data_IF_091709764278
#
_entry.id   IF_091709764278
#
_cell.length_a   1.000
_cell.length_b   1.000
_cell.length_c   1.000
_cell.angle_alpha   90.00
_cell.angle_beta   90.00
_cell.angle_gamma   90.00
#
_symmetry.space_group_name_H-M   'P 1'
#
loop_
_entity.id
_entity.type
_entity.pdbx_description
1 polymer ?
#
# COMPACT_ATOMS: atom_id res chain seq x y z
N UNK A 1 5.61 17.91 12.51
CA UNK A 1 5.43 16.84 12.20
C UNK A 1 3.64 16.79 11.42
N UNK A 2 3.62 17.16 10.09
CA UNK A 2 2.44 16.56 9.29
C UNK A 2 2.06 14.76 9.72
N UNK A 3 0.81 14.90 10.48
CA UNK A 3 0.73 13.43 10.40
C UNK A 3 0.35 13.15 9.24
N UNK A 4 0.65 12.25 8.53
CA UNK A 4 0.80 10.94 7.26
C UNK A 4 -0.58 10.41 7.04
N UNK A 5 -1.54 10.87 8.71
CA UNK A 5 -3.07 9.67 8.03
C UNK A 5 -3.81 10.68 8.92
N UNK A 6 -4.88 10.72 8.32
CA UNK A 6 -6.22 11.02 8.61
C UNK A 6 -7.36 10.22 8.36
N UNK A 7 -7.30 9.14 8.86
CA UNK A 7 -8.09 7.89 8.94
C UNK A 7 -9.15 8.19 9.30
N UNK A 8 -10.63 7.97 9.11
CA UNK A 8 -11.81 8.05 10.22
C UNK A 8 -12.02 6.58 10.84
N UNK A 9 -11.54 5.82 12.08
CA UNK A 9 -11.88 4.73 12.49
C UNK A 9 -13.66 4.94 12.47
N UNK A 10 -14.01 3.43 12.10
CA UNK A 10 -15.32 3.06 12.30
C UNK A 10 -15.05 1.86 13.74
N UNK A 11 -15.11 1.79 15.06
CA UNK A 11 -15.52 0.77 15.62
C UNK A 11 -16.82 0.19 15.67
N UNK A 12 -17.23 -1.02 15.21
CA UNK A 12 -18.04 -1.86 15.43
C UNK A 12 -17.68 -3.18 16.05
N UNK A 13 -17.79 -3.54 17.48
CA UNK A 13 -17.81 -4.76 18.30
C UNK A 13 -18.29 -6.19 17.56
N UNK A 14 -16.83 -6.65 17.24
CA UNK A 14 -16.30 -8.29 16.87
C UNK A 14 -15.86 -9.01 17.34
N UNK A 15 -15.96 -9.88 17.51
CA UNK A 15 -15.17 -11.48 17.91
C UNK A 15 -13.68 -11.14 17.56
N UNK A 16 -12.52 -11.16 18.32
CA UNK A 16 -11.66 -10.77 18.89
C UNK A 16 -10.21 -11.85 18.27
N UNK A 17 -10.56 -12.04 16.69
CA UNK A 17 -9.70 -12.45 15.87
C UNK A 17 -8.43 -11.58 15.48
N UNK A 18 -7.79 -11.49 16.64
CA UNK A 18 -7.00 -9.88 16.39
C UNK A 18 -6.02 -10.16 15.30
N UNK A 19 -6.01 -9.88 13.85
CA UNK A 19 -4.72 -9.48 13.17
C UNK A 19 -3.30 -9.21 13.62
N UNK A 20 -2.60 -9.57 14.27
CA UNK A 20 -1.83 -9.31 14.13
C UNK A 20 -0.43 -9.03 13.37
N UNK A 21 0.60 -7.67 13.37
CA UNK A 21 1.47 -8.14 12.50
C UNK A 21 2.44 -9.09 13.07
N UNK A 22 3.07 -9.71 11.78
CA UNK A 22 4.38 -10.37 12.37
C UNK A 22 5.91 -10.04 11.87
N UNK A 23 5.88 -9.67 13.43
CA UNK A 23 7.28 -8.92 13.08
C UNK A 23 8.28 -9.54 12.37
N UNK A 24 8.54 -10.89 12.29
CA UNK A 24 9.90 -11.18 11.39
C UNK A 24 9.78 -10.89 9.95
N UNK A 25 8.41 -10.67 9.25
CA UNK A 25 8.49 -9.86 8.23
C UNK A 25 8.90 -8.37 8.02
N UNK A 26 8.35 -7.69 9.06
CA UNK A 26 8.76 -6.44 9.29
C UNK A 26 10.65 -6.33 9.10
N UNK A 27 11.41 -7.45 10.44
CA UNK A 27 12.54 -7.67 10.04
C UNK A 27 12.86 -8.14 8.68
N UNK A 28 12.44 -9.01 7.69
CA UNK A 28 12.87 -9.61 6.43
C UNK A 28 12.52 -7.99 5.84
N UNK A 29 11.64 -7.16 6.05
CA UNK A 29 11.60 -5.73 5.50
C UNK A 29 12.93 -4.93 5.13
N UNK A 30 13.18 -5.29 6.65
CA UNK A 30 14.69 -4.37 7.38
C UNK A 30 15.77 -4.52 6.16
N UNK A 31 16.01 -6.30 6.19
CA UNK A 31 16.91 -6.85 5.99
C UNK A 31 17.10 -6.81 4.13
N UNK A 32 15.71 -6.96 3.81
CA UNK A 32 15.76 -6.22 2.13
C UNK A 32 16.56 -5.07 1.68
N UNK A 33 16.14 -4.02 2.22
CA UNK A 33 15.76 -2.55 2.62
C UNK A 33 17.72 -2.83 2.46
N UNK A 34 18.54 -3.30 3.82
CA UNK A 34 19.45 -3.11 3.43
C UNK A 34 20.31 -3.32 2.49
N UNK A 35 20.18 -4.88 2.60
CA UNK A 35 20.60 -5.37 0.90
C UNK A 35 20.35 -4.87 -0.21
N UNK A 36 20.16 -3.57 -0.09
CA UNK A 36 19.77 -2.68 -1.25
C UNK A 36 18.33 -3.55 -2.63
N UNK A 37 17.79 -4.31 -1.72
CA UNK A 37 16.76 -4.96 -2.89
C UNK A 37 15.87 -3.94 -3.70
N UNK A 38 15.26 -4.03 -4.55
CA UNK A 38 14.08 -3.04 -4.85
C UNK A 38 12.73 -3.65 -4.57
N UNK A 39 11.92 -2.83 -4.28
CA UNK A 39 11.11 -3.30 -3.73
C UNK A 39 9.54 -3.01 -4.50
N UNK A 40 8.48 -3.73 -4.33
CA UNK A 40 7.81 -3.81 -5.12
C UNK A 40 6.35 -3.99 -4.55
N UNK A 41 5.29 -2.88 -3.72
CA UNK A 41 4.83 -3.22 -2.71
C UNK A 41 3.39 -2.76 -3.29
N UNK A 42 2.27 -3.70 -2.65
CA UNK A 42 1.27 -3.73 -2.82
C UNK A 42 0.28 -3.57 -1.46
N UNK A 43 -0.32 -2.65 -0.83
CA UNK A 43 -0.99 -2.33 0.29
C UNK A 43 -2.62 -3.08 -0.30
N UNK A 44 -3.08 -3.66 0.75
CA UNK A 44 -4.33 -4.27 0.44
C UNK A 44 -5.34 -4.43 1.99
N UNK A 45 -6.67 -4.17 1.45
CA UNK A 45 -8.12 -4.51 2.55
C UNK A 45 -7.94 -6.16 2.13
N UNK A 46 -8.26 -6.56 3.44
CA UNK A 46 -8.49 -7.76 3.53
C UNK A 46 -9.21 -8.11 4.85
N UNK A 47 -10.49 -8.81 4.43
CA UNK A 47 -11.33 -8.76 5.89
C UNK A 47 -11.75 -6.92 6.62
N UNK A 48 -11.42 -6.01 6.22
CA UNK A 48 -11.28 -4.99 6.58
C UNK A 48 -10.47 -4.87 7.31
N UNK A 49 -9.89 -5.48 6.93
CA UNK A 49 -7.91 -4.84 7.89
C UNK A 49 -7.02 -4.90 6.98
N UNK A 50 -6.16 -3.84 6.98
CA UNK A 50 -4.83 -3.23 6.71
C UNK A 50 -3.93 -4.60 5.96
N UNK A 51 -3.80 -4.60 5.34
CA UNK A 51 -2.54 -5.98 4.79
C UNK A 51 -1.43 -4.98 3.87
N UNK A 52 0.14 -5.55 4.10
CA UNK A 52 1.33 -5.43 2.97
C UNK A 52 1.61 -6.45 2.36
N UNK A 53 1.88 -6.40 1.30
CA UNK A 53 3.14 -7.80 0.40
C UNK A 53 3.95 -6.96 -0.23
N UNK A 54 4.76 -7.31 0.36
CA UNK A 54 6.17 -6.77 -0.32
C UNK A 54 6.88 -7.85 -1.24
N UNK A 55 7.39 -7.44 -2.55
CA UNK A 55 8.40 -8.81 -3.37
C UNK A 55 9.47 -7.57 -3.30
N UNK A 56 10.30 -8.57 -2.78
CA UNK A 56 11.94 -8.08 -2.59
C UNK A 56 13.12 -8.76 -3.63
N UNK A 57 13.34 -7.73 -5.04
CA UNK A 57 14.19 -8.50 -5.82
C UNK A 57 15.72 -7.85 -5.84
N UNK A 58 16.53 -9.05 -5.50
CA UNK A 58 18.10 -8.78 -5.19
C UNK A 58 18.69 -8.49 -6.54
N UNK A 59 18.05 -9.22 -7.54
CA UNK A 59 18.87 -8.99 -8.80
C UNK A 59 18.71 -10.74 -9.22
N UNK A 60 19.16 -11.77 -7.91
CA UNK A 60 19.25 -12.73 -8.27
C UNK A 60 18.25 -13.95 -7.86
N UNK A 61 17.39 -13.47 -7.28
CA UNK A 61 16.54 -14.13 -6.10
C UNK A 61 15.06 -13.10 -5.55
N UNK A 62 14.02 -13.52 -5.71
CA UNK A 62 12.91 -12.84 -5.47
C UNK A 62 12.08 -13.25 -3.94
N UNK A 63 12.48 -12.66 -3.25
CA UNK A 63 11.64 -12.83 -1.55
C UNK A 63 10.05 -12.11 -1.71
N UNK A 64 8.97 -12.63 -0.94
CA UNK A 64 7.82 -12.41 -1.04
C UNK A 64 7.50 -12.55 0.54
N UNK A 65 6.92 -11.04 1.33
CA UNK A 65 6.71 -11.02 2.24
C UNK A 65 5.35 -10.25 2.54
N UNK A 66 4.50 -11.00 3.05
CA UNK A 66 2.96 -10.76 3.12
C UNK A 66 2.85 -10.45 4.78
N UNK A 67 2.43 -8.70 5.37
CA UNK A 67 1.78 -9.06 7.00
C UNK A 67 0.93 -8.26 6.78
N UNK A 68 0.52 -8.34 8.50
CA UNK A 68 -0.87 -7.03 8.16
C UNK A 68 -0.42 -5.84 9.06
N UNK A 69 -0.78 -4.83 9.12
CA UNK A 69 -0.14 -3.36 9.18
C UNK A 69 -1.08 -3.11 9.61
N UNK A 70 -0.65 -1.56 10.73
CA UNK A 70 -0.56 -0.65 11.34
C UNK A 70 -0.57 0.51 10.59
N UNK A 71 -0.84 1.80 11.33
CA UNK A 71 -0.65 2.92 10.44
C UNK A 71 1.25 3.10 10.80
N UNK A 72 1.52 2.75 11.41
CA UNK A 72 3.28 3.03 11.65
C UNK A 72 3.84 2.08 10.97
N UNK A 73 3.36 0.98 10.48
CA UNK A 73 3.91 -0.22 9.90
C UNK A 73 3.76 0.83 8.09
N UNK A 74 2.66 1.21 7.41
CA UNK A 74 2.26 1.02 6.51
C UNK A 74 3.29 2.70 6.23
N UNK A 75 3.66 3.83 6.99
CA UNK A 75 4.35 4.42 7.15
C UNK A 75 5.88 4.57 6.81
N UNK A 76 6.37 3.35 7.29
CA UNK A 76 7.62 2.88 8.09
C UNK A 76 7.85 2.18 6.08
N UNK A 77 6.65 1.44 6.01
CA UNK A 77 6.86 0.73 4.27
C UNK A 77 7.25 2.06 3.35
N UNK A 78 6.20 3.15 3.17
CA UNK A 78 6.75 4.49 2.17
C UNK A 78 7.72 5.14 2.72
N UNK A 79 8.80 5.24 4.07
CA UNK A 79 9.39 5.66 4.33
C UNK A 79 10.39 5.10 3.83
N UNK A 80 10.91 3.76 3.75
CA UNK A 80 11.73 2.90 2.86
C UNK A 80 11.66 2.85 1.61
N UNK A 81 10.41 2.82 1.17
CA UNK A 81 10.51 2.93 -0.54
C UNK A 81 11.04 4.87 -1.31
N UNK A 82 10.90 5.79 0.27
CA UNK A 82 11.78 7.34 0.09
C UNK A 82 13.00 6.75 0.44
N UNK A 83 13.78 5.80 0.57
CA UNK A 83 14.87 5.52 1.28
C UNK A 83 15.31 5.92 3.09
N UNK A 84 14.66 5.82 3.68
CA UNK A 84 14.72 5.76 4.84
C UNK A 84 14.23 4.29 5.70
N UNK A 85 14.82 4.19 6.49
CA UNK A 85 14.18 2.55 7.23
C UNK A 85 14.78 2.90 8.56
N UNK A 86 13.58 2.89 9.39
CA UNK A 86 13.86 2.77 11.05
C UNK A 86 12.59 2.05 11.20
N UNK A 87 13.05 0.67 12.19
CA UNK A 87 11.42 -0.37 12.47
C UNK A 87 12.40 -0.34 13.51
N UNK A 88 13.78 -0.57 14.54
CA UNK A 88 13.64 -0.78 15.89
C UNK A 88 12.85 -0.97 16.96
N UNK A 89 12.47 0.37 17.43
CA UNK A 89 11.27 1.08 18.40
C UNK A 89 9.96 0.60 18.18
N UNK A 90 10.13 0.23 16.54
CA UNK A 90 8.08 -0.36 15.96
C UNK A 90 8.63 -1.76 16.31
N UNK A 91 9.83 -2.82 16.49
CA UNK A 91 9.76 -4.19 16.69
C UNK A 91 9.86 -4.49 17.98
N UNK A 92 9.86 -3.20 19.06
CA UNK A 92 10.07 -3.41 20.48
C UNK A 92 8.18 -3.80 21.50
N UNK A 93 7.18 -3.37 20.33
CA UNK A 93 6.15 -3.97 20.78
C UNK A 93 5.04 -4.35 19.89
N UNK A 94 4.11 -5.66 20.11
CA UNK A 94 3.20 -6.19 19.80
C UNK A 94 2.12 -4.70 18.78
N UNK A 95 1.82 -5.22 17.66
CA UNK A 95 0.95 -4.22 16.56
C UNK A 95 -0.23 -4.80 15.69
N UNK A 96 -1.33 -4.35 16.26
CA UNK A 96 -2.89 -4.47 15.46
C UNK A 96 -3.03 -4.21 14.09
N UNK A 97 -3.45 -4.91 13.50
CA UNK A 97 -3.49 -4.76 11.97
C UNK A 97 -5.07 -3.26 12.54
N UNK A 98 -4.94 -2.65 11.21
CA UNK A 98 -5.65 -1.22 11.00
C UNK A 98 -6.88 -1.42 10.90
N UNK A 99 -8.00 -1.18 11.19
CA UNK A 99 -8.94 -1.65 10.25
C UNK A 99 -9.31 -0.40 9.89
N UNK A 100 -9.41 -0.68 7.99
CA UNK A 100 -9.92 -0.10 7.43
C UNK A 100 -10.60 -0.87 5.63
N UNK A 101 -11.63 0.09 5.07
CA UNK A 101 -12.07 -0.51 4.18
C UNK A 101 -11.54 -0.51 2.83
N UNK A 102 -10.86 0.48 2.77
CA UNK A 102 -10.87 0.62 0.88
C UNK A 102 -8.77 1.25 1.15
N UNK A 103 -8.23 0.71 1.69
CA UNK A 103 -6.47 1.18 1.68
C UNK A 103 -5.93 1.07 0.59
N UNK A 104 -6.10 0.76 -0.27
CA UNK A 104 -5.49 0.68 -1.84
C UNK A 104 -6.07 1.99 -2.67
N UNK A 105 -7.40 2.31 -2.27
CA UNK A 105 -7.78 3.37 -2.77
C UNK A 105 -7.09 5.11 -2.13
N UNK A 106 -7.32 4.81 -0.49
CA UNK A 106 -6.69 6.09 0.17
C UNK A 106 -5.38 5.75 0.08
N UNK A 107 -4.83 5.55 -0.19
CA UNK A 107 -2.85 5.13 -0.32
C UNK A 107 -2.73 5.80 -1.93
N UNK A 108 -3.55 5.39 -3.21
CA UNK A 108 -3.65 5.90 -4.36
C UNK A 108 -3.71 7.36 -4.38
N UNK A 109 -5.06 7.94 -3.80
CA UNK A 109 -5.50 9.14 -3.76
C UNK A 109 -4.27 10.00 -3.42
N UNK A 110 -3.57 9.29 -2.08
CA UNK A 110 -2.49 10.21 -1.42
C UNK A 110 -0.90 10.37 -1.98
N UNK A 111 -0.85 9.29 -2.86
CA UNK A 111 0.17 9.59 -3.79
C UNK A 111 -0.30 10.43 -5.10
N UNK A 112 -1.36 10.48 -5.69
CA UNK A 112 -1.74 11.11 -6.88
C UNK A 112 -1.53 12.63 -6.05
N UNK A 113 -2.37 12.94 -5.05
CA UNK A 113 -1.79 14.39 -4.21
C UNK A 113 -0.71 14.90 -3.67
N UNK A 114 0.58 14.15 -3.38
CA UNK A 114 1.58 14.37 -3.46
C UNK A 114 2.27 14.65 -4.64
N UNK A 115 1.92 14.75 -5.37
CA UNK A 115 2.87 15.21 -6.75
C UNK A 115 3.42 13.85 -7.77
N UNK A 116 3.44 12.41 -6.93
CA UNK A 116 4.58 11.94 -7.23
C UNK A 116 4.29 11.15 -8.64
N UNK A 117 5.58 10.71 -9.25
CA UNK A 117 5.02 10.46 -10.42
C UNK A 117 4.08 9.16 -10.79
N UNK A 118 3.12 9.12 -11.25
CA UNK A 118 2.35 7.96 -11.50
C UNK A 118 2.40 7.78 -12.91
N UNK A 119 2.49 6.18 -13.15
CA UNK A 119 2.34 5.12 -14.22
C UNK A 119 0.80 4.77 -14.30
N UNK A 120 -0.19 5.12 -15.30
CA UNK A 120 -0.87 4.52 -15.78
C UNK A 120 -0.79 2.78 -16.67
N UNK A 121 -1.03 2.05 -16.25
CA UNK A 121 -1.17 1.07 -17.13
C UNK A 121 -2.08 0.76 -17.46
N UNK A 122 -2.43 -0.40 -18.21
CA UNK A 122 -4.01 -1.54 -18.54
C UNK A 122 -4.26 -1.45 -17.72
N UNK A 123 -5.38 -1.07 -17.58
CA UNK A 123 -6.46 -1.44 -16.69
C UNK A 123 -6.74 -3.25 -16.41
N UNK A 124 -7.04 -3.60 -14.95
CA UNK A 124 -7.41 -5.05 -15.16
C UNK A 124 -8.88 -5.22 -15.09
N UNK A 125 -9.45 -5.91 -16.37
CA UNK A 125 -10.96 -6.05 -15.93
C UNK A 125 -11.22 -7.50 -15.55
N UNK A 126 -12.29 -7.51 -14.71
CA UNK A 126 -13.07 -8.98 -14.49
C UNK A 126 -14.25 -8.95 -14.86
N UNK A 127 -14.62 -10.41 -14.76
CA UNK A 127 -16.37 -10.47 -15.29
C UNK A 127 -17.17 -9.28 -14.51
N UNK A 128 -16.62 -9.32 -13.32
CA UNK A 128 -17.94 -8.43 -12.33
C UNK A 128 -16.92 -7.04 -12.39
N UNK A 129 -15.88 -6.26 -12.62
CA UNK A 129 -15.56 -4.95 -12.22
C UNK A 129 -14.19 -4.31 -13.18
N UNK A 130 -14.22 -3.41 -13.34
CA UNK A 130 -12.67 -3.05 -13.67
C UNK A 130 -11.91 -2.33 -12.64
N UNK A 131 -10.79 -2.17 -12.63
CA UNK A 131 -9.64 -1.75 -12.22
C UNK A 131 -8.42 -1.01 -12.66
N UNK A 132 -8.71 0.03 -12.17
CA UNK A 132 -7.41 0.96 -12.62
C UNK A 132 -6.08 0.37 -12.36
N UNK A 133 -4.68 0.29 -13.24
CA UNK A 133 -3.66 0.22 -12.75
C UNK A 133 -2.97 0.95 -13.09
N UNK A 134 -2.57 1.14 -11.40
CA UNK A 134 -1.60 2.46 -11.26
C UNK A 134 0.01 2.06 -10.64
N UNK A 135 1.06 2.90 -10.92
CA UNK A 135 1.99 2.23 -10.42
C UNK A 135 2.58 3.52 -10.29
N UNK A 136 3.08 3.57 -8.71
CA UNK A 136 3.46 5.00 -8.26
C UNK A 136 4.93 4.66 -7.92
N UNK A 137 5.87 5.80 -8.33
CA UNK A 137 7.29 5.52 -8.38
C UNK A 137 8.22 6.09 -7.01
N UNK A 138 8.71 5.37 -6.57
CA UNK A 138 10.31 5.81 -5.26
C UNK A 138 11.30 5.60 -5.94
N UNK A 139 11.97 5.84 -4.74
CA UNK A 139 12.93 6.18 -5.37
C UNK A 139 14.14 4.42 -5.01
N UNK A 140 13.59 3.77 -4.06
CA UNK A 140 13.79 2.51 -4.08
C UNK A 140 13.38 1.25 -4.33
N UNK A 141 11.85 1.85 -5.15
CA UNK A 141 10.88 0.59 -5.17
C UNK A 141 9.68 1.57 -6.02
N UNK A 142 8.88 0.46 -5.83
CA UNK A 142 7.23 1.30 -6.26
C UNK A 142 6.51 0.63 -5.69
N UNK A 143 5.06 1.35 -5.50
CA UNK A 143 3.43 0.91 -5.25
C UNK A 143 2.69 0.54 -6.28
N UNK A 144 1.84 -0.37 -6.54
CA UNK A 144 1.31 -0.82 -7.43
C UNK A 144 -0.28 -1.26 -7.41
N UNK A 145 -0.49 0.18 -7.17
CA UNK A 145 -2.78 -0.05 -6.81
C UNK A 145 -3.38 -0.89 -7.98
N UNK A 146 -4.24 -1.59 -7.70
CA UNK A 146 -5.33 -1.87 -8.39
C UNK A 146 -6.68 -1.47 -7.72
N UNK A 147 -7.00 -0.29 -7.99
CA UNK A 147 -7.88 0.69 -7.95
C UNK A 147 -9.43 0.02 -8.23
N UNK A 148 -10.28 -0.36 -7.40
CA UNK A 148 -11.69 -0.61 -8.49
C UNK A 148 -12.07 0.52 -9.29
N UNK A 149 -12.70 0.67 -10.20
CA UNK A 149 -13.13 2.19 -10.80
C UNK A 149 -14.66 1.77 -10.31
N UNK A 150 -14.88 3.16 -9.21
CA UNK A 150 -16.11 3.60 -9.09
C UNK A 150 -16.74 4.82 -9.76
N UNK A 151 -17.52 5.25 -9.38
CA UNK A 151 -17.74 7.11 -9.84
C UNK A 151 -17.00 7.79 -8.83
N UNK A 152 -16.57 7.53 -7.66
CA UNK A 152 -15.96 8.25 -7.04
C UNK A 152 -14.66 8.36 -7.42
N UNK A 153 -13.88 6.97 -7.45
CA UNK A 153 -12.67 7.39 -8.32
C UNK A 153 -12.54 7.89 -9.41
N UNK A 154 -13.34 8.02 -10.56
CA UNK A 154 -13.72 8.32 -12.24
C UNK A 154 -13.63 10.13 -11.78
N UNK A 155 -14.62 10.88 -10.63
CA UNK A 155 -14.69 12.12 -10.10
C UNK A 155 -13.05 12.52 -9.77
N UNK A 156 -12.78 11.64 -8.77
CA UNK A 156 -11.19 12.39 -8.06
C UNK A 156 -10.09 11.92 -9.42
N UNK A 157 -10.32 11.40 -10.35
CA UNK A 157 -9.38 11.54 -11.62
C UNK A 157 -9.25 12.66 -12.51
N UNK A 158 -10.35 12.44 -12.68
CA UNK A 158 -11.70 14.19 -13.25
C UNK A 158 -11.11 15.17 -12.70
N UNK A 159 -10.83 15.42 -11.55
CA UNK A 159 -10.93 16.68 -10.69
C UNK A 159 -9.59 16.83 -10.84
N UNK A 160 -8.23 16.21 -11.12
CA UNK A 160 -7.04 16.42 -10.42
C UNK A 160 -6.25 16.24 -11.80
N UNK A 161 -7.24 15.81 -13.13
CA UNK A 161 -6.53 15.81 -14.50
C UNK A 161 -5.98 15.04 -14.34
N UNK A 162 -6.00 13.67 -13.59
CA UNK A 162 -5.34 12.20 -13.88
C UNK A 162 -5.59 11.52 -15.24
N UNK A 163 -6.00 12.28 -16.27
CA UNK A 163 -7.19 11.31 -17.58
C UNK A 163 -6.51 9.98 -17.55
N UNK A 164 -7.22 8.99 -17.60
CA UNK A 164 -7.03 7.68 -17.98
C UNK A 164 -7.90 7.07 -19.01
N UNK A 165 -7.28 6.12 -20.10
CA UNK A 165 -7.70 6.38 -21.59
C UNK A 165 -8.98 4.76 -21.02
N UNK A 166 -10.12 5.14 -21.04
CA UNK A 166 -10.78 3.96 -20.59
C UNK A 166 -10.78 2.88 -21.74
N UNK A 167 -10.44 1.92 -21.96
CA UNK A 167 -10.49 0.58 -22.34
C UNK A 167 -12.21 0.37 -22.31
N UNK A 168 -12.89 1.18 -23.37
CA UNK A 168 -14.43 0.10 -23.40
C UNK A 168 -14.34 -1.17 -23.87
N UNK A 169 -14.95 -2.11 -23.21
CA UNK A 169 -14.68 -3.63 -23.37
C UNK A 169 -15.12 -3.55 -24.69
#
# INVERSE_FOLDING_TARGET
>A
MKNFFEIKLQTENGVNNNAVVDSNAVERLANAWAGNAKLKVRFKTVAGKAQVRIMADFGNRKEEITTWADEALLEIVVNALNGKMKVDEYLMTEHLALEIEALETEMFKQDALSGRKLIFLKDFVTEDASYLHVVSKFFRGEVNYYVKRTDEIEQFLAENNLVTFKLIA
#
